data_IF_999193113108
#
_entry.id   IF_999193113108
#
_cell.length_a   1.000
_cell.length_b   1.000
_cell.length_c   1.000
_cell.angle_alpha   90.00
_cell.angle_beta   90.00
_cell.angle_gamma   90.00
#
_symmetry.space_group_name_H-M   'P 1'
#
loop_
_entity.id
_entity.type
_entity.pdbx_description
1 polymer ?
#
# COMPACT_ATOMS: atom_id res chain seq x y z
N UNK A 1 -1.25 14.11 3.96
CA UNK A 1 0.57 13.69 4.64
C UNK A 1 0.42 12.47 4.87
N UNK A 2 1.33 11.43 4.31
CA UNK A 2 1.85 10.40 4.13
C UNK A 2 2.49 10.52 5.90
N UNK A 3 1.75 9.49 6.61
CA UNK A 3 2.60 9.53 7.79
C UNK A 3 3.93 8.61 7.41
N UNK A 4 5.06 8.47 8.44
CA UNK A 4 6.33 7.93 8.32
C UNK A 4 6.14 6.33 8.09
N UNK A 5 4.79 5.84 8.55
CA UNK A 5 4.68 4.58 8.05
C UNK A 5 4.26 3.98 6.73
N UNK A 6 3.61 4.96 6.17
CA UNK A 6 3.41 4.55 4.63
C UNK A 6 4.73 4.49 3.45
N UNK A 7 5.74 5.36 4.03
CA UNK A 7 6.98 5.38 3.01
C UNK A 7 8.17 4.43 3.62
N UNK A 8 7.82 3.97 4.58
CA UNK A 8 8.53 2.68 5.21
C UNK A 8 8.19 1.60 4.36
N UNK A 9 6.69 1.69 4.36
CA UNK A 9 5.78 0.39 3.56
C UNK A 9 6.62 -0.13 1.84
N UNK A 10 6.39 1.09 1.48
CA UNK A 10 6.41 1.52 -0.06
C UNK A 10 7.83 1.14 -0.31
N UNK A 11 9.03 1.21 0.82
CA UNK A 11 10.73 0.99 0.84
C UNK A 11 10.23 -0.72 0.92
N UNK A 12 9.81 -1.37 1.32
CA UNK A 12 9.57 -2.80 2.10
C UNK A 12 9.06 -3.54 0.61
N UNK A 13 7.56 -2.88 -0.13
CA UNK A 13 7.43 -3.66 -0.90
C UNK A 13 7.66 -3.10 -2.28
N UNK A 14 7.44 -1.75 -2.35
CA UNK A 14 8.00 -2.01 -3.68
C UNK A 14 8.96 -1.47 -4.62
N UNK A 15 10.23 -1.00 -3.48
CA UNK A 15 11.54 -0.87 -4.43
C UNK A 15 11.79 -2.16 -4.20
N UNK A 16 11.71 -3.68 -3.68
CA UNK A 16 12.36 -5.07 -4.32
C UNK A 16 11.68 -5.27 -5.71
N UNK A 17 10.18 -4.48 -5.80
CA UNK A 17 9.51 -5.01 -7.09
C UNK A 17 9.75 -3.94 -8.71
N UNK A 18 9.68 -3.06 -8.29
CA UNK A 18 9.65 -1.82 -9.12
C UNK A 18 10.84 -1.03 -8.79
N UNK A 19 11.61 -1.06 -8.15
CA UNK A 19 13.19 -0.06 -7.40
C UNK A 19 14.08 0.14 -8.74
N UNK A 20 14.33 -0.62 -9.51
CA UNK A 20 15.28 -0.94 -10.76
C UNK A 20 14.37 -0.10 -11.97
N UNK A 21 13.45 -0.03 -12.04
CA UNK A 21 12.61 0.47 -13.43
C UNK A 21 12.68 2.17 -13.52
N UNK A 22 12.96 2.47 -14.50
CA UNK A 22 12.94 4.12 -14.70
C UNK A 22 11.00 3.77 -14.91
N UNK A 23 10.60 5.51 -14.35
CA UNK A 23 9.57 5.84 -14.37
C UNK A 23 8.69 5.77 -15.64
N UNK A 24 9.13 6.34 -16.77
CA UNK A 24 8.52 5.55 -17.72
C UNK A 24 8.46 4.81 -18.39
N UNK A 25 8.74 3.23 -18.11
CA UNK A 25 9.22 2.19 -18.47
C UNK A 25 8.03 1.30 -17.55
N UNK A 26 7.23 1.51 -16.63
CA UNK A 26 6.47 1.04 -15.61
C UNK A 26 5.12 0.87 -16.26
N UNK A 27 4.93 -0.56 -16.59
CA UNK A 27 3.55 -0.45 -16.98
C UNK A 27 2.72 -1.24 -16.24
N UNK A 28 1.49 -1.14 -16.72
CA UNK A 28 -0.03 -1.47 -15.84
C UNK A 28 0.62 -3.24 -15.57
N UNK A 29 1.12 -4.00 -16.54
CA UNK A 29 1.14 -5.19 -15.85
C UNK A 29 2.54 -5.64 -14.76
N UNK A 30 3.43 -4.31 -14.61
CA UNK A 30 4.22 -4.53 -13.60
C UNK A 30 3.30 -3.95 -11.97
N UNK A 31 2.82 -3.41 -12.28
CA UNK A 31 1.48 -2.67 -11.13
C UNK A 31 0.64 -4.25 -10.64
N UNK A 32 0.19 -5.02 -11.54
CA UNK A 32 -0.28 -5.84 -11.35
C UNK A 32 0.45 -6.86 -10.81
N UNK A 33 1.71 -7.30 -11.27
CA UNK A 33 2.53 -8.31 -10.83
C UNK A 33 3.25 -7.44 -9.81
N UNK A 34 3.28 -6.20 -8.95
CA UNK A 34 3.77 -5.85 -7.73
C UNK A 34 2.12 -5.89 -6.46
N UNK A 35 0.93 -5.75 -7.34
CA UNK A 35 -0.40 -6.00 -6.34
C UNK A 35 -0.41 -7.26 -5.85
N UNK A 36 -0.44 -8.61 -6.49
CA UNK A 36 -0.20 -9.59 -6.59
C UNK A 36 1.12 -10.24 -5.90
N UNK A 37 2.65 -9.63 -5.89
CA UNK A 37 3.09 -10.30 -5.20
C UNK A 37 3.03 -9.71 -3.58
N UNK A 38 2.48 -8.39 -3.32
CA UNK A 38 2.12 -7.93 -1.72
C UNK A 38 1.37 -8.62 -1.21
N UNK A 39 -0.13 -8.70 -2.02
CA UNK A 39 -1.20 -9.76 -1.80
C UNK A 39 -1.13 -11.03 -1.29
N UNK A 40 0.03 -11.65 -1.99
CA UNK A 40 0.17 -12.96 -1.95
C UNK A 40 1.41 -13.00 -0.33
N UNK A 41 1.64 -11.81 0.23
CA UNK A 41 2.66 -11.93 1.12
C UNK A 41 4.07 -12.09 0.71
N UNK A 42 4.44 -12.17 -0.76
CA UNK A 42 5.70 -12.41 -0.66
C UNK A 42 7.19 -11.43 -0.57
N UNK A 43 6.58 -10.58 -0.76
CA UNK A 43 7.56 -8.93 0.16
C UNK A 43 6.88 -8.99 1.79
N UNK A 44 6.47 -9.46 2.61
CA UNK A 44 6.45 -9.17 3.97
C UNK A 44 7.77 -9.57 4.55
N UNK A 45 7.95 -8.74 5.65
CA UNK A 45 8.88 -8.23 6.33
C UNK A 45 8.86 -8.24 8.02
N UNK A 46 9.63 -8.68 8.62
CA UNK A 46 9.54 -8.54 10.35
C UNK A 46 11.01 -8.65 10.62
N UNK A 47 11.57 -6.92 11.22
CA UNK A 47 12.43 -6.89 11.40
C UNK A 47 13.06 -6.51 12.76
N UNK A 48 13.44 -6.64 13.79
CA UNK A 48 14.41 -5.96 15.24
C UNK A 48 14.96 -4.63 14.94
N UNK A 49 14.27 -3.75 14.91
CA UNK A 49 14.98 -2.17 14.75
C UNK A 49 15.98 -1.57 15.74
N UNK A 50 15.18 -1.77 17.14
CA UNK A 50 15.78 -1.12 18.50
C UNK A 50 15.73 -2.24 19.69
N UNK A 51 16.24 -2.47 20.27
CA UNK A 51 16.02 -3.19 22.13
C UNK A 51 14.43 -3.86 22.06
N UNK A 52 13.42 -2.82 22.19
CA UNK A 52 12.14 -3.22 22.13
C UNK A 52 11.59 -2.42 20.49
N UNK A 53 11.56 -2.69 19.66
CA UNK A 53 11.54 -1.53 18.45
C UNK A 53 11.16 -3.40 17.38
N UNK A 54 10.13 -3.55 16.59
CA UNK A 54 9.80 -4.39 15.63
C UNK A 54 9.40 -3.63 14.19
N UNK A 55 9.89 -2.98 13.13
CA UNK A 55 9.43 -2.86 12.02
C UNK A 55 8.91 -4.05 11.52
N UNK A 56 7.09 -4.12 11.29
CA UNK A 56 6.63 -5.07 11.00
C UNK A 56 5.86 -4.63 9.74
N UNK A 57 6.17 -5.39 8.59
CA UNK A 57 5.33 -5.48 7.15
C UNK A 57 4.49 -6.05 6.88
N UNK A 58 3.55 -6.86 6.86
CA UNK A 58 2.65 -7.45 6.88
C UNK A 58 2.00 -7.23 5.40
N UNK A 59 2.09 -8.27 4.42
CA UNK A 59 1.99 -8.19 2.80
C UNK A 59 -0.02 -8.31 3.03
N UNK A 60 -0.37 -8.96 2.39
CA UNK A 60 -2.09 -8.95 2.19
C UNK A 60 -2.63 -7.99 1.19
N UNK A 61 -3.82 -8.58 1.08
CA UNK A 61 -4.54 -7.63 -0.32
C UNK A 61 -4.98 -6.14 0.29
N UNK A 62 -4.92 -6.34 1.59
CA UNK A 62 -5.48 -4.90 2.24
C UNK A 62 -4.20 -3.50 1.58
N UNK A 63 -2.96 -4.21 2.14
CA UNK A 63 -1.54 -3.77 2.22
C UNK A 63 -1.42 -3.50 0.30
N UNK A 64 -1.68 -4.26 0.23
CA UNK A 64 -1.56 -4.27 -1.44
C UNK A 64 -2.50 -2.78 -2.16
N UNK A 65 -3.59 -3.12 -1.76
CA UNK A 65 -4.50 -1.87 -1.97
C UNK A 65 -4.11 -0.75 -1.46
N UNK A 66 -4.14 -0.71 -0.79
CA UNK A 66 -3.29 0.88 -0.05
C UNK A 66 -1.32 1.29 -0.64
N UNK A 67 -1.04 0.37 -0.80
CA UNK A 67 0.37 0.54 -1.62
C UNK A 67 0.16 0.98 -2.86
N UNK A 68 -1.05 0.13 -3.97
CA UNK A 68 -1.72 0.68 -5.47
C UNK A 68 -2.11 2.07 -5.18
N UNK A 69 -2.95 2.76 -3.87
CA UNK A 69 -3.33 3.64 -4.19
C UNK A 69 -2.66 4.65 -3.65
N UNK A 70 -1.11 4.94 -2.99
CA UNK A 70 -0.22 5.61 -3.00
C UNK A 70 0.75 6.15 -3.96
N UNK A 71 0.78 4.85 -4.89
CA UNK A 71 1.65 4.73 -6.77
C UNK A 71 0.57 5.27 -7.43
N UNK A 72 -0.92 5.28 -7.35
CA UNK A 72 -1.66 6.30 -8.20
C UNK A 72 -1.70 7.36 -8.61
N UNK A 73 -1.55 7.51 -7.08
CA UNK A 73 -1.55 9.33 -6.52
C UNK A 73 -0.02 9.91 -7.44
N UNK A 74 1.34 9.27 -6.78
CA UNK A 74 2.47 9.47 -7.18
C UNK A 74 2.23 9.51 -8.92
N UNK A 75 2.31 8.55 -9.55
CA UNK A 75 1.77 8.41 -10.89
C UNK A 75 0.98 9.52 -11.24
N UNK A 76 0.00 9.92 -11.37
CA UNK A 76 -1.24 10.96 -11.42
C UNK A 76 -0.11 12.39 -11.12
N UNK A 77 0.57 12.35 -10.29
CA UNK A 77 1.73 13.98 -10.29
C UNK A 77 2.72 13.90 -11.61
N UNK A 78 3.15 12.54 -11.74
CA UNK A 78 4.04 12.47 -12.85
C UNK A 78 3.48 12.41 -14.16
N UNK A 79 2.38 12.29 -14.10
CA UNK A 79 1.57 12.56 -15.45
C UNK A 79 1.20 14.00 -15.83
N UNK A 80 0.74 14.40 -14.72
CA UNK A 80 0.54 16.12 -14.47
C UNK A 80 2.10 17.21 -15.30
N UNK A 81 2.57 16.57 -14.38
CA UNK A 81 4.47 17.12 -14.95
C UNK A 81 4.88 16.37 -16.44
N UNK A 82 4.50 15.74 -16.87
CA UNK A 82 4.58 15.14 -18.55
C UNK A 82 5.94 14.43 -18.11
N UNK A 83 5.87 13.74 -17.29
CA UNK A 83 7.20 12.58 -17.38
C UNK A 83 6.80 11.79 -17.52
N UNK A 84 5.31 11.27 -17.81
CA UNK A 84 5.10 9.76 -18.17
C UNK A 84 3.93 10.09 -19.31
N UNK A 85 3.53 9.16 -19.72
CA UNK A 85 2.13 9.44 -20.70
C UNK A 85 0.81 9.41 -20.16
N UNK A 86 1.02 8.47 -19.62
CA UNK A 86 -0.06 7.85 -18.65
C UNK A 86 0.31 7.36 -17.58
N UNK A 87 -0.41 7.13 -16.31
CA UNK A 87 -0.74 6.22 -15.28
C UNK A 87 -0.43 5.10 -15.30
N UNK A 88 0.17 4.27 -15.09
CA UNK A 88 0.03 2.87 -15.36
C UNK A 88 -1.09 2.00 -14.33
N UNK A 89 -1.26 3.20 -13.26
CA UNK A 89 -2.43 2.24 -12.27
C UNK A 89 -3.54 2.81 -12.77
N UNK A 90 -4.18 3.46 -13.87
CA UNK A 90 -5.09 3.19 -13.74
C UNK A 90 -5.73 2.17 -14.39
N UNK A 91 -7.03 1.76 -13.70
CA UNK A 91 -7.34 0.66 -14.59
C UNK A 91 -7.18 -0.73 -13.56
N UNK A 92 -5.95 -0.73 -12.68
CA UNK A 92 -5.64 -1.86 -11.89
C UNK A 92 -6.75 -2.01 -10.65
N UNK A 93 -7.38 -3.58 -10.84
CA UNK A 93 -8.53 -3.72 -10.05
C UNK A 93 -7.42 -4.38 -8.44
N UNK A 94 -8.13 -3.31 -7.58
CA UNK A 94 -7.39 -3.60 -6.21
C UNK A 94 -8.78 -4.07 -4.88
N UNK A 95 -8.89 -4.75 -4.15
CA UNK A 95 -9.82 -4.65 -3.22
C UNK A 95 -10.00 -3.91 -2.64
N UNK A 96 -11.40 -3.69 -2.67
CA UNK A 96 -12.49 -2.56 -2.07
C UNK A 96 -11.83 -2.21 -0.34
N UNK A 97 -11.83 -1.03 -0.36
CA UNK A 97 -11.51 -1.05 1.36
C UNK A 97 -12.81 -1.47 2.25
N UNK A 98 -12.85 -2.46 3.40
CA UNK A 98 -13.37 -2.19 4.38
C UNK A 98 -14.10 -1.81 4.81
N UNK A 99 -15.69 -1.33 4.96
CA UNK A 99 -16.28 -0.14 5.23
C UNK A 99 -16.63 -1.00 6.89
N UNK A 100 -16.58 0.70 7.45
CA UNK A 100 -16.72 0.18 9.05
C UNK A 100 -18.28 -0.13 9.45
N UNK A 101 -18.63 -1.24 9.64
CA UNK A 101 -20.53 -1.04 9.64
C UNK A 101 -20.33 -1.07 11.32
N UNK A 102 -19.57 -1.26 12.28
CA UNK A 102 -20.16 -1.04 13.38
C UNK A 102 -19.47 0.17 14.09
N UNK A 103 -20.10 0.90 14.42
CA UNK A 103 -20.31 2.27 15.18
C UNK A 103 -20.06 1.80 16.56
N UNK A 104 -18.90 2.54 17.20
CA UNK A 104 -18.93 2.38 19.05
C UNK A 104 -20.03 3.53 19.62
N UNK A 105 -20.93 2.50 19.90
CA UNK A 105 -21.95 3.07 20.84
C UNK A 105 -21.99 3.30 22.28
N UNK A 106 -22.43 4.05 22.85
CA UNK A 106 -21.58 5.05 23.93
C UNK A 106 -22.32 3.73 25.07
N UNK A 107 -22.86 2.64 24.89
CA UNK A 107 -23.39 1.28 25.71
C UNK A 107 -22.10 0.44 26.24
N UNK A 108 -21.99 0.42 25.04
CA UNK A 108 -20.59 -0.69 24.76
C UNK A 108 -19.01 0.08 25.17
N UNK A 109 -19.07 1.29 25.08
CA UNK A 109 -17.84 1.96 25.95
C UNK A 109 -17.85 1.74 27.29
N UNK A 110 -18.90 2.19 27.95
CA UNK A 110 -18.83 2.33 29.58
C UNK A 110 -19.01 0.81 30.40
N UNK A 111 -19.31 -0.52 29.25
CA UNK A 111 -18.57 -1.59 30.53
C UNK A 111 -20.03 -1.93 30.73
N UNK A 112 -21.04 -1.97 30.25
CA UNK A 112 -22.16 -3.06 30.59
C UNK A 112 -22.94 -3.85 29.63
N UNK A 113 -22.64 -4.40 29.91
CA UNK A 113 -23.09 -5.79 29.45
C UNK A 113 -24.83 -6.37 29.84
N UNK A 114 -25.49 -6.42 28.73
CA UNK A 114 -26.90 -7.21 29.24
C UNK A 114 -27.01 -8.56 29.55
#
# INVERSE_FOLDING_TARGET
MAGGWDVDRLEIHVRPVLGTKRLSKVTKADIEILRDTIASGRTASKKKTKARGVRNAPGGAGTAARAIRVLSSVFAHAEDHELISRNPCRGVKVQPSNKCERFLMVASAMGMDV
#
